data_IF_074133927895
#
_entry.id   IF_074133927895
#
_cell.length_a   1.000
_cell.length_b   1.000
_cell.length_c   1.000
_cell.angle_alpha   90.00
_cell.angle_beta   90.00
_cell.angle_gamma   90.00
#
_symmetry.space_group_name_H-M   'P 1'
#
loop_
_entity.id
_entity.type
_entity.pdbx_description
1 polymer ?
#
# COMPACT_ATOMS: atom_id res chain seq x y z
N UNK A 1 38.41 -13.39 10.73
CA UNK A 1 36.74 -12.05 10.43
C UNK A 1 35.85 -12.91 10.09
N UNK A 2 34.69 -13.14 11.58
CA UNK A 2 34.10 -14.09 11.76
C UNK A 2 32.75 -13.63 11.08
N UNK A 3 32.41 -13.86 9.71
CA UNK A 3 31.22 -13.30 9.33
C UNK A 3 30.11 -13.98 10.45
N UNK A 4 29.21 -13.12 10.39
CA UNK A 4 27.86 -13.36 11.18
C UNK A 4 27.30 -14.26 10.02
N UNK A 5 26.71 -15.25 10.14
CA UNK A 5 25.85 -15.82 9.32
C UNK A 5 24.41 -15.13 9.38
N UNK A 6 24.30 -14.01 8.20
CA UNK A 6 23.17 -13.39 7.84
C UNK A 6 22.01 -14.39 8.14
N UNK A 7 20.95 -13.85 8.59
CA UNK A 7 19.60 -14.96 8.95
C UNK A 7 19.27 -15.27 7.85
N UNK A 8 18.32 -16.41 7.94
CA UNK A 8 18.35 -16.81 6.59
C UNK A 8 16.55 -16.09 6.20
N UNK A 9 16.46 -16.02 7.22
CA UNK A 9 15.13 -15.06 6.95
C UNK A 9 15.10 -13.70 7.23
N UNK A 10 13.91 -13.10 6.45
CA UNK A 10 13.96 -11.69 5.80
C UNK A 10 13.41 -11.10 7.23
N UNK A 11 13.63 -9.89 7.87
CA UNK A 11 12.35 -9.53 8.64
C UNK A 11 10.94 -9.37 8.10
N UNK A 12 9.95 -9.28 9.60
CA UNK A 12 8.37 -10.12 8.94
C UNK A 12 8.04 -8.79 8.25
N UNK A 13 7.62 -8.77 7.57
CA UNK A 13 6.77 -7.27 6.52
C UNK A 13 5.63 -7.43 7.04
N UNK A 14 4.87 -6.33 8.15
CA UNK A 14 3.91 -6.02 8.55
C UNK A 14 3.37 -4.86 8.32
N UNK A 15 1.99 -5.14 7.58
CA UNK A 15 1.33 -3.92 7.30
C UNK A 15 -0.09 -3.63 8.18
N UNK A 16 0.02 -2.75 9.49
CA UNK A 16 -1.23 -2.93 10.10
C UNK A 16 -2.51 -1.86 9.21
N UNK A 17 -3.37 -2.40 9.20
CA UNK A 17 -4.41 -1.20 8.76
C UNK A 17 -5.44 -1.32 10.22
N UNK A 18 -6.73 -0.34 10.10
CA UNK A 18 -7.60 -0.11 11.24
C UNK A 18 -8.33 -1.35 11.85
N UNK A 19 -8.91 -2.45 10.85
CA UNK A 19 -9.33 -3.44 11.04
C UNK A 19 -8.36 -4.82 11.10
N UNK A 20 -7.52 -4.73 10.34
CA UNK A 20 -6.20 -6.37 10.07
C UNK A 20 -5.10 -5.82 10.08
N UNK A 21 -4.16 -7.44 10.17
CA UNK A 21 -2.76 -7.25 10.28
C UNK A 21 -2.58 -8.57 9.35
N UNK A 22 -1.73 -7.86 7.97
CA UNK A 22 -1.32 -8.51 7.13
C UNK A 22 0.24 -8.77 7.07
N UNK A 23 1.10 -9.97 7.72
CA UNK A 23 2.05 -9.83 7.89
C UNK A 23 2.77 -10.88 6.96
N UNK A 24 4.02 -11.09 6.61
CA UNK A 24 4.56 -11.89 5.36
C UNK A 24 5.85 -12.17 5.86
N UNK A 25 6.67 -13.07 5.73
CA UNK A 25 8.37 -13.34 5.93
C UNK A 25 8.35 -14.42 4.74
N UNK A 26 10.10 -14.24 4.40
CA UNK A 26 10.75 -14.53 3.31
C UNK A 26 12.09 -15.34 3.68
N UNK A 27 12.01 -16.25 2.84
CA UNK A 27 13.76 -16.84 3.24
C UNK A 27 14.49 -17.19 1.63
N UNK A 28 15.97 -17.83 2.13
CA UNK A 28 16.49 -17.85 0.34
C UNK A 28 16.97 -16.11 -0.02
N UNK A 29 18.18 -16.30 -0.17
CA UNK A 29 19.07 -15.32 -1.11
C UNK A 29 18.07 -14.36 -1.97
N UNK A 30 17.81 -13.17 -2.38
CA UNK A 30 17.01 -12.20 -3.02
C UNK A 30 16.69 -12.58 -4.45
N UNK A 31 17.57 -13.37 -5.35
CA UNK A 31 16.94 -14.22 -6.52
C UNK A 31 16.31 -15.38 -6.37
N UNK A 32 16.17 -15.86 -5.10
CA UNK A 32 15.64 -17.31 -4.89
C UNK A 32 14.59 -17.64 -3.83
N UNK A 33 13.81 -15.90 -3.43
CA UNK A 33 13.06 -15.98 -2.40
C UNK A 33 11.85 -17.11 -2.32
N UNK A 34 11.23 -17.50 -1.49
CA UNK A 34 10.33 -18.00 -1.26
C UNK A 34 9.45 -17.48 0.22
N UNK A 35 8.22 -17.68 0.16
CA UNK A 35 7.51 -17.04 1.11
C UNK A 35 7.38 -18.08 2.44
N UNK A 36 8.63 -17.89 3.71
CA UNK A 36 8.42 -18.83 4.96
C UNK A 36 7.27 -19.08 5.25
N UNK A 37 6.26 -17.75 5.91
CA UNK A 37 5.03 -17.79 6.47
C UNK A 37 4.53 -16.58 5.87
N UNK A 38 3.15 -16.91 6.23
CA UNK A 38 2.23 -15.43 5.62
C UNK A 38 0.97 -15.63 6.71
N UNK A 39 0.12 -14.48 6.57
CA UNK A 39 -0.89 -14.82 7.74
C UNK A 39 -1.46 -13.16 7.57
N UNK A 40 -3.13 -13.80 7.53
CA UNK A 40 -3.82 -11.64 7.73
C UNK A 40 -4.76 -12.06 8.39
N UNK A 41 -5.23 -11.53 9.51
CA UNK A 41 -6.29 -11.55 10.58
C UNK A 41 -6.65 -10.20 10.65
N UNK A 42 -8.48 -10.11 11.08
CA UNK A 42 -9.06 -9.05 11.06
C UNK A 42 -9.27 -9.39 12.39
N UNK A 43 -9.15 -7.60 13.07
CA UNK A 43 -9.42 -7.34 14.75
C UNK A 43 -10.94 -7.08 14.78
N UNK A 44 -11.99 -7.87 15.66
CA UNK A 44 -12.68 -7.47 16.34
C UNK A 44 -12.47 -6.16 17.60
N UNK A 45 -12.51 -5.31 17.19
CA UNK A 45 -12.35 -4.43 18.13
C UNK A 45 -13.60 -3.17 18.22
N UNK A 46 -14.43 -2.75 18.64
CA UNK A 46 -15.40 -1.82 19.19
C UNK A 46 -14.68 -0.66 18.54
N UNK A 47 -15.52 -0.25 18.42
CA UNK A 47 -14.66 1.35 18.01
C UNK A 47 -14.95 2.87 18.62
N UNK A 48 -15.33 2.67 19.88
CA UNK A 48 -15.62 2.90 21.43
C UNK A 48 -14.77 2.56 22.45
N UNK A 49 -13.86 1.99 21.72
CA UNK A 49 -12.59 1.38 22.63
C UNK A 49 -11.80 2.95 22.39
N UNK A 50 -11.44 3.22 23.97
CA UNK A 50 -9.70 4.25 23.36
C UNK A 50 -8.53 3.87 22.73
N UNK A 51 -7.95 4.86 22.28
CA UNK A 51 -7.02 4.44 21.39
C UNK A 51 -5.82 3.45 22.19
N UNK A 52 -6.01 3.78 23.29
CA UNK A 52 -4.92 2.76 24.43
C UNK A 52 -5.70 1.25 24.22
N UNK A 53 -6.64 1.08 24.47
CA UNK A 53 -7.05 -0.65 24.79
C UNK A 53 -7.57 -1.09 22.77
N UNK A 54 -7.39 -0.11 21.99
CA UNK A 54 -7.25 -0.59 20.67
C UNK A 54 -5.82 -1.09 20.29
N UNK A 55 -4.93 -0.11 20.67
CA UNK A 55 -3.30 -0.78 20.70
C UNK A 55 -3.05 -1.89 21.59
N UNK A 56 -3.47 -1.95 22.84
CA UNK A 56 -3.11 -2.99 23.39
C UNK A 56 -3.81 -4.76 23.06
N UNK A 57 -5.28 -4.01 22.46
CA UNK A 57 -5.60 -5.49 21.68
C UNK A 57 -5.17 -6.07 20.69
N UNK A 58 -4.54 -4.54 19.44
CA UNK A 58 -4.14 -5.13 18.49
C UNK A 58 -2.72 -6.02 18.86
N UNK A 59 -1.54 -5.35 19.97
CA UNK A 59 -0.56 -5.80 20.01
C UNK A 59 -0.99 -7.37 20.69
N UNK A 60 -2.02 -7.65 21.41
CA UNK A 60 -2.21 -9.22 22.18
C UNK A 60 -2.52 -9.47 20.64
N UNK A 61 -3.16 -9.43 19.88
CA UNK A 61 -3.49 -10.30 18.34
C UNK A 61 -2.16 -10.34 17.39
N UNK A 62 -1.59 -10.06 17.68
CA UNK A 62 -0.43 -9.69 16.93
C UNK A 62 0.93 -11.07 17.64
N UNK A 63 0.65 -10.92 18.66
CA UNK A 63 1.34 -12.27 19.56
C UNK A 63 0.75 -13.27 19.25
N UNK A 64 -0.52 -13.34 19.15
CA UNK A 64 -1.12 -14.88 18.96
C UNK A 64 -0.67 -15.05 17.23
N UNK A 65 -1.33 -14.04 16.30
CA UNK A 65 -1.04 -14.51 15.11
C UNK A 65 0.85 -14.94 14.99
N UNK A 66 1.66 -14.42 15.45
CA UNK A 66 3.35 -14.88 15.60
C UNK A 66 3.19 -16.28 16.28
N UNK A 67 2.18 -16.23 17.00
CA UNK A 67 2.69 -17.88 17.78
C UNK A 67 1.91 -18.91 16.53
N UNK A 68 0.56 -18.47 16.28
CA UNK A 68 0.45 -20.10 15.06
C UNK A 68 1.17 -19.86 14.01
N UNK A 69 1.39 -18.79 13.61
CA UNK A 69 1.78 -18.72 12.04
C UNK A 69 3.29 -18.85 11.50
N UNK A 70 3.99 -19.72 12.90
CA UNK A 70 5.51 -19.93 12.22
C UNK A 70 6.37 -19.17 11.81
N UNK A 71 6.24 -18.10 11.81
CA UNK A 71 7.55 -16.75 11.96
C UNK A 71 8.42 -16.70 12.64
N UNK A 72 9.51 -16.39 12.26
CA UNK A 72 10.60 -16.92 12.75
C UNK A 72 11.57 -15.59 13.08
N UNK A 73 12.14 -15.22 14.52
CA UNK A 73 12.54 -13.94 14.74
C UNK A 73 11.70 -13.13 15.18
N UNK A 74 11.95 -11.91 15.40
CA UNK A 74 10.90 -10.85 15.83
C UNK A 74 11.41 -9.04 15.08
N UNK A 75 12.16 -9.46 14.79
CA UNK A 75 12.48 -8.35 13.11
C UNK A 75 11.68 -7.80 12.45
N UNK A 76 10.51 -6.75 12.46
CA UNK A 76 9.94 -6.14 11.68
C UNK A 76 9.97 -5.06 11.01
N UNK A 77 9.85 -4.88 9.61
CA UNK A 77 9.74 -4.05 8.73
C UNK A 77 8.18 -3.38 8.89
N UNK A 78 7.52 -2.20 9.24
CA UNK A 78 6.39 -1.85 8.98
C UNK A 78 5.97 -0.54 8.24
N UNK A 79 5.39 -0.25 7.87
CA UNK A 79 4.73 0.90 7.68
C UNK A 79 3.26 1.71 8.16
N UNK A 80 3.19 3.54 8.40
CA UNK A 80 2.50 4.22 8.38
C UNK A 80 0.87 3.74 7.97
N UNK A 81 0.17 3.93 8.28
CA UNK A 81 -1.17 4.07 7.66
C UNK A 81 -1.41 5.13 6.35
N UNK A 82 -2.21 5.52 5.61
CA UNK A 82 -2.44 6.56 5.13
C UNK A 82 -2.83 7.33 5.55
N UNK A 83 -3.91 7.82 6.51
CA UNK A 83 -4.16 8.52 7.47
C UNK A 83 -3.11 8.98 8.25
N UNK A 84 -2.07 8.33 8.27
CA UNK A 84 -1.10 8.90 9.73
C UNK A 84 -0.07 9.87 8.82
N UNK A 85 0.45 9.26 7.60
CA UNK A 85 1.29 9.83 6.72
C UNK A 85 0.93 11.15 5.34
N UNK A 86 1.20 12.35 5.71
CA UNK A 86 1.34 13.34 4.98
C UNK A 86 2.01 13.45 3.94
N UNK A 87 1.53 13.55 2.60
CA UNK A 87 2.38 12.98 1.49
C UNK A 87 1.93 14.58 0.32
N UNK A 88 2.98 14.74 -0.19
CA UNK A 88 2.68 16.03 -1.03
C UNK A 88 3.76 15.82 -2.24
N UNK A 89 3.34 15.98 -3.68
CA UNK A 89 4.07 16.05 -4.61
C UNK A 89 5.04 17.40 -4.81
N UNK A 90 5.89 17.76 -4.83
CA UNK A 90 6.61 18.83 -4.64
C UNK A 90 7.41 19.60 -5.72
N UNK A 91 7.28 20.11 -6.75
CA UNK A 91 8.58 20.66 -7.68
C UNK A 91 9.53 22.35 -7.29
N UNK A 92 10.81 21.07 -7.60
CA UNK A 92 11.63 22.18 -6.79
C UNK A 92 13.00 22.47 -7.42
N UNK A 93 13.21 23.34 -8.03
CA UNK A 93 14.80 23.61 -9.05
C UNK A 93 15.54 22.36 -8.88
N UNK A 94 16.49 22.78 -10.20
CA UNK A 94 17.55 21.27 -9.57
C UNK A 94 18.57 21.69 -8.95
N UNK A 95 18.93 21.34 -7.71
CA UNK A 95 19.71 21.80 -6.58
C UNK A 95 20.25 20.10 -6.51
N UNK A 96 21.93 20.66 -5.76
CA UNK A 96 22.32 19.16 -5.02
C UNK A 96 21.23 18.51 -4.48
N UNK A 97 21.79 17.31 -4.41
CA UNK A 97 20.90 16.61 -3.42
C UNK A 97 20.97 16.67 -1.97
N UNK A 98 22.47 17.59 -1.30
CA UNK A 98 22.45 17.68 -0.01
C UNK A 98 21.70 19.00 0.20
N UNK A 99 21.07 19.82 -0.92
CA UNK A 99 20.03 20.75 -0.51
C UNK A 99 19.04 20.32 -0.65
N UNK A 100 18.54 19.30 -0.85
CA UNK A 100 17.06 18.95 -1.15
C UNK A 100 16.41 19.13 -0.37
N UNK A 101 17.19 18.65 0.96
CA UNK A 101 16.10 17.85 2.26
C UNK A 101 15.74 19.26 2.98
N UNK A 102 16.85 20.43 2.81
CA UNK A 102 16.42 21.61 3.31
C UNK A 102 15.20 22.39 2.45
N UNK A 103 15.63 22.29 1.38
CA UNK A 103 13.62 22.86 0.95
C UNK A 103 12.83 21.89 1.22
N UNK A 104 12.91 20.73 1.18
CA UNK A 104 11.60 19.76 1.36
C UNK A 104 11.41 20.47 2.89
N UNK A 105 12.08 20.57 3.96
CA UNK A 105 11.83 20.89 5.32
C UNK A 105 10.90 22.36 5.36
N UNK A 106 11.43 23.24 4.58
CA UNK A 106 11.11 24.58 4.11
C UNK A 106 9.65 24.45 3.73
N UNK A 107 9.52 24.45 2.42
CA UNK A 107 8.37 23.36 1.93
C UNK A 107 7.46 22.42 2.50
N UNK A 108 7.59 22.03 3.89
CA UNK A 108 6.65 21.04 4.63
C UNK A 108 6.00 22.56 5.76
N UNK A 109 7.26 23.37 6.50
CA UNK A 109 6.69 24.23 6.73
C UNK A 109 5.18 25.23 6.69
N UNK A 110 5.23 25.11 5.42
CA UNK A 110 3.75 25.96 4.28
C UNK A 110 3.29 25.29 4.76
N UNK A 111 3.08 23.37 4.66
CA UNK A 111 1.79 22.91 4.15
C UNK A 111 1.15 21.90 5.10
N UNK A 112 1.92 22.12 6.04
CA UNK A 112 1.67 21.04 7.41
C UNK A 112 1.09 21.60 8.43
N UNK A 113 -0.07 20.26 8.95
CA UNK A 113 -0.89 21.28 9.64
C UNK A 113 -0.87 21.33 11.30
N UNK A 114 0.51 21.24 11.22
CA UNK A 114 1.36 20.82 12.82
C UNK A 114 2.74 21.31 12.45
N UNK A 115 3.19 21.73 13.85
CA UNK A 115 4.83 22.49 13.87
C UNK A 115 5.30 21.47 13.10
N UNK A 116 6.65 21.77 11.91
CA UNK A 116 7.75 21.13 11.41
C UNK A 116 8.33 20.40 12.62
N UNK A 117 8.66 21.30 13.71
CA UNK A 117 9.42 20.43 15.08
C UNK A 117 8.99 19.29 15.56
N UNK A 118 7.52 19.16 15.56
CA UNK A 118 6.84 17.70 15.82
C UNK A 118 6.69 16.75 14.56
N UNK A 119 7.48 16.70 13.21
CA UNK A 119 7.27 15.83 12.16
C UNK A 119 8.47 15.69 12.11
N UNK A 120 8.30 13.98 11.91
CA UNK A 120 9.45 13.38 11.16
C UNK A 120 9.34 13.56 9.42
N UNK A 121 10.26 14.04 8.60
CA UNK A 121 10.01 14.77 7.33
C UNK A 121 11.07 13.63 6.60
N UNK A 122 10.89 13.00 5.65
CA UNK A 122 11.34 12.27 4.31
C UNK A 122 10.68 12.73 3.08
N UNK A 123 11.95 12.33 2.36
CA UNK A 123 11.76 12.66 0.75
C UNK A 123 11.72 11.27 -0.22
N UNK A 124 11.22 10.87 -1.40
CA UNK A 124 11.45 10.55 -2.69
C UNK A 124 11.70 11.56 -3.82
N UNK A 125 13.31 11.08 -4.11
CA UNK A 125 13.08 11.36 -5.78
C UNK A 125 11.88 11.24 -6.45
N UNK A 126 11.72 11.85 -7.12
CA UNK A 126 10.42 11.65 -8.14
C UNK A 126 10.78 11.81 -9.68
N UNK A 127 12.38 12.04 -9.87
CA UNK A 127 12.45 12.28 -10.99
C UNK A 127 12.26 13.45 -11.87
N UNK A 128 12.74 14.19 -13.26
CA UNK A 128 12.82 15.32 -13.67
C UNK A 128 11.60 15.55 -14.62
N UNK A 129 11.20 16.69 -14.42
CA UNK A 129 9.99 17.37 -14.98
C UNK A 129 10.24 18.59 -16.05
N UNK A 130 9.89 18.87 -17.15
CA UNK A 130 10.16 19.97 -18.00
C UNK A 130 8.58 21.01 -17.63
N UNK A 131 9.22 21.57 -16.79
CA UNK A 131 7.90 23.15 -17.05
C UNK A 131 8.64 24.18 -17.58
N UNK A 132 7.66 24.82 -18.73
CA UNK A 132 7.85 25.79 -19.84
C UNK A 132 9.54 25.48 -20.53
N UNK A 133 10.42 26.40 -20.35
CA UNK A 133 11.87 26.47 -21.18
C UNK A 133 12.73 25.68 -19.68
N UNK A 134 12.20 25.35 -18.78
CA UNK A 134 13.01 24.79 -17.60
C UNK A 134 12.97 23.39 -17.42
N UNK A 135 14.19 22.61 -16.80
CA UNK A 135 13.81 21.22 -16.16
C UNK A 135 13.73 21.81 -14.60
N UNK A 136 12.80 21.19 -13.81
CA UNK A 136 12.80 20.89 -12.55
C UNK A 136 12.75 19.45 -12.07
N UNK A 137 13.18 19.19 -10.71
CA UNK A 137 12.80 17.59 -10.41
C UNK A 137 11.73 17.92 -9.90
N UNK A 138 10.72 16.24 -9.35
CA UNK A 138 9.97 16.46 -9.18
C UNK A 138 10.33 15.58 -7.32
N UNK A 139 9.52 15.76 -6.40
CA UNK A 139 10.21 15.19 -5.27
C UNK A 139 8.99 15.07 -4.50
N UNK A 140 8.88 13.65 -3.75
CA UNK A 140 7.66 13.39 -2.65
C UNK A 140 7.98 13.51 -1.31
N UNK A 141 7.43 14.69 -0.95
CA UNK A 141 7.51 14.97 0.83
C UNK A 141 6.43 13.67 1.20
N UNK A 142 7.42 13.20 2.23
CA UNK A 142 6.75 12.71 2.76
C UNK A 142 6.63 12.86 4.99
N UNK A 143 5.92 12.78 5.79
CA UNK A 143 5.66 13.66 7.00
C UNK A 143 4.89 12.94 7.95
N UNK A 144 5.01 12.21 8.90
CA UNK A 144 3.88 12.07 9.98
C UNK A 144 4.56 12.52 11.06
N UNK A 145 3.31 12.94 11.91
CA UNK A 145 3.96 13.50 13.80
C UNK A 145 4.67 12.67 14.30
N UNK A 146 5.44 13.00 15.01
CA UNK A 146 6.55 12.12 15.77
C UNK A 146 5.58 11.06 16.95
N UNK A 147 4.29 11.91 17.42
CA UNK A 147 3.86 10.95 18.27
C UNK A 147 2.90 9.78 17.98
N UNK A 148 2.93 10.11 16.32
CA UNK A 148 2.11 8.79 15.42
C UNK A 148 3.17 7.97 15.31
N UNK A 149 4.09 8.27 14.99
CA UNK A 149 5.30 7.46 14.57
C UNK A 149 5.84 6.40 16.23
N UNK A 150 5.63 7.23 17.06
CA UNK A 150 6.15 6.68 19.23
C UNK A 150 5.10 5.60 19.22
N UNK A 151 4.09 6.10 18.86
CA UNK A 151 2.58 5.11 19.10
C UNK A 151 2.76 3.97 18.05
N UNK A 152 3.51 4.22 17.35
CA UNK A 152 3.21 3.09 16.11
C UNK A 152 4.42 1.81 16.50
N UNK A 153 5.70 2.39 17.21
CA UNK A 153 7.30 1.69 17.82
C UNK A 153 6.47 1.18 19.02
N UNK A 154 5.64 1.82 19.88
CA UNK A 154 5.57 1.10 21.27
C UNK A 154 4.32 0.17 20.85
N UNK A 155 3.30 -0.22 19.72
CA UNK A 155 2.56 -0.98 19.71
C UNK A 155 2.90 -2.06 19.24
N UNK A 156 4.19 -1.88 17.74
CA UNK A 156 5.38 -3.20 17.51
C UNK A 156 6.19 -3.71 19.36
N UNK A 157 6.18 -2.93 19.81
CA UNK A 157 7.14 -3.51 20.92
C UNK A 157 6.36 -4.07 22.09
N UNK A 158 5.21 -3.85 22.45
CA UNK A 158 4.19 -4.46 23.13
C UNK A 158 3.86 -5.73 22.64
N UNK A 159 3.53 -6.09 20.71
CA UNK A 159 3.53 -6.91 20.52
C UNK A 159 4.62 -8.01 20.38
N UNK A 160 6.14 -7.36 20.97
CA UNK A 160 7.33 -8.27 20.98
C UNK A 160 7.94 -8.42 19.70
N UNK A 161 7.56 -7.40 19.15
CA UNK A 161 8.91 -7.25 17.67
C UNK A 161 9.94 -5.79 18.00
N UNK A 162 10.24 -6.23 17.21
CA UNK A 162 11.71 -5.27 17.08
C UNK A 162 11.32 -4.28 15.93
N UNK A 163 11.39 -3.27 15.91
CA UNK A 163 11.37 -2.08 14.67
C UNK A 163 12.55 -2.50 13.93
N UNK A 164 12.92 -2.27 12.93
CA UNK A 164 14.44 -2.66 12.06
C UNK A 164 14.25 -1.41 11.50
N UNK A 165 12.86 -0.89 10.31
CA UNK A 165 12.73 0.13 9.63
C UNK A 165 11.27 0.54 9.70
N UNK A 166 10.74 1.80 10.02
CA UNK A 166 9.58 2.62 9.38
C UNK A 166 9.37 2.50 7.83
N UNK A 167 8.55 2.16 7.33
CA UNK A 167 8.49 2.75 6.03
C UNK A 167 7.44 2.70 4.87
N UNK A 168 7.19 3.25 4.06
CA UNK A 168 5.97 3.36 3.41
C UNK A 168 5.77 2.90 2.29
N UNK A 169 3.66 2.48 2.47
CA UNK A 169 3.15 1.70 1.28
C UNK A 169 3.48 1.42 -0.02
N UNK A 170 3.90 3.17 -0.58
CA UNK A 170 4.06 3.06 -2.02
C UNK A 170 5.06 2.27 -2.28
N UNK A 171 6.07 2.43 -1.36
CA UNK A 171 7.69 2.14 -1.75
C UNK A 171 7.76 0.59 -1.75
N UNK A 172 7.06 -0.06 -0.49
CA UNK A 172 6.34 -1.33 -0.47
C UNK A 172 6.13 -1.74 -1.71
N UNK A 173 4.74 -1.25 -1.97
CA UNK A 173 4.07 -1.87 -3.18
C UNK A 173 4.81 -1.84 -4.65
N UNK A 174 5.64 -1.01 -5.01
CA UNK A 174 6.58 -0.92 -5.87
C UNK A 174 7.92 -2.54 -6.18
N UNK A 175 8.01 -2.62 -4.60
CA UNK A 175 8.99 -3.51 -4.78
C UNK A 175 8.66 -5.20 -4.79
N UNK A 176 7.72 -5.34 -5.02
CA UNK A 176 6.74 -6.69 -5.79
C UNK A 176 7.00 -6.71 -6.93
N UNK A 177 6.75 -5.57 -8.27
CA UNK A 177 6.34 -5.56 -9.43
C UNK A 177 7.32 -5.29 -10.02
N UNK A 178 8.41 -5.26 -9.71
CA UNK A 178 10.03 -4.73 -10.22
C UNK A 178 11.24 -6.25 -9.99
N UNK A 179 10.72 -6.75 -11.33
CA UNK A 179 11.74 -7.83 -11.49
C UNK A 179 13.37 -7.27 -11.92
N UNK A 180 14.79 -8.01 -11.16
CA UNK A 180 15.66 -7.17 -11.47
C UNK A 180 16.47 -7.52 -12.37
N UNK A 181 15.42 -8.92 -12.91
CA UNK A 181 16.10 -9.62 -14.34
C UNK A 181 15.48 -9.07 -15.55
N UNK A 182 14.30 -8.35 -15.73
CA UNK A 182 14.25 -8.18 -16.98
C UNK A 182 14.58 -6.99 -17.32
N UNK A 183 15.35 -7.06 -18.69
CA UNK A 183 15.44 -5.38 -19.79
C UNK A 183 13.97 -4.85 -20.11
N UNK A 184 14.12 -3.74 -18.97
CA UNK A 184 12.80 -3.14 -19.18
C UNK A 184 12.98 -2.54 -20.58
N UNK A 185 11.73 -2.03 -21.39
CA UNK A 185 12.09 -1.44 -22.45
C UNK A 185 11.97 0.28 -21.77
N UNK A 186 13.11 0.89 -22.35
CA UNK A 186 13.49 2.29 -22.59
C UNK A 186 12.35 3.27 -22.57
N UNK A 187 11.93 4.03 -21.49
CA UNK A 187 11.02 4.77 -21.65
C UNK A 187 9.46 4.85 -21.18
N UNK A 188 9.38 3.43 -20.54
CA UNK A 188 7.79 3.44 -20.08
C UNK A 188 7.68 3.32 -18.44
N UNK A 189 6.22 3.78 -18.02
CA UNK A 189 5.56 3.73 -16.88
C UNK A 189 4.94 3.36 -16.92
N UNK A 190 4.18 2.36 -15.19
CA UNK A 190 3.60 1.68 -14.88
C UNK A 190 2.76 2.58 -13.51
N UNK A 191 1.65 2.22 -13.76
CA UNK A 191 0.56 2.98 -13.03
C UNK A 191 -0.13 1.80 -11.84
N UNK A 192 -0.06 1.54 -10.46
CA UNK A 192 -0.14 1.09 -9.59
C UNK A 192 -1.42 1.71 -8.76
N UNK A 193 -2.59 1.01 -8.95
CA UNK A 193 -3.88 1.31 -7.94
C UNK A 193 -3.69 0.35 -6.28
N UNK A 194 -3.30 0.40 -5.47
CA UNK A 194 -3.59 -0.18 -4.29
C UNK A 194 -4.80 -0.18 -3.32
N UNK A 195 -5.66 -0.81 -3.07
CA UNK A 195 -6.62 -0.53 -2.78
C UNK A 195 -6.50 -1.00 -1.33
N UNK A 196 -6.48 -0.05 -0.07
CA UNK A 196 -6.00 -0.35 1.42
C UNK A 196 -7.74 -0.41 2.16
N UNK A 197 -7.45 -0.40 3.57
CA UNK A 197 -8.91 0.23 3.82
C UNK A 197 -9.32 1.40 3.70
N UNK A 198 -8.29 2.45 4.57
CA UNK A 198 -9.44 3.53 4.40
C UNK A 198 -8.90 4.80 3.25
N UNK A 199 -8.39 3.80 2.47
CA UNK A 199 -7.61 5.09 1.05
C UNK A 199 -7.28 3.85 0.14
N UNK A 200 -7.61 4.35 -1.37
CA UNK A 200 -6.86 4.68 -2.65
C UNK A 200 -5.36 4.93 -2.27
N UNK A 201 -4.50 3.94 -3.52
CA UNK A 201 -3.33 4.69 -3.35
C UNK A 201 -2.66 4.56 -4.88
N UNK A 202 -3.01 5.55 -5.59
CA UNK A 202 -2.14 5.58 -7.06
C UNK A 202 -0.88 5.95 -7.02
N UNK A 203 0.09 5.19 -7.61
CA UNK A 203 1.27 5.17 -7.76
C UNK A 203 1.97 5.08 -9.30
N UNK A 204 2.26 6.40 -9.76
CA UNK A 204 2.90 6.01 -10.91
C UNK A 204 4.71 5.82 -10.67
N UNK A 205 5.06 4.82 -11.38
CA UNK A 205 6.47 4.61 -11.20
C UNK A 205 7.22 4.48 -13.05
N UNK A 206 8.14 4.45 -12.84
CA UNK A 206 9.29 4.16 -13.54
C UNK A 206 10.23 3.16 -13.49
N UNK A 207 9.97 2.06 -13.30
CA UNK A 207 10.92 0.81 -12.37
C UNK A 207 10.53 0.94 -11.18
N UNK A 208 11.31 1.23 -10.53
CA UNK A 208 11.63 1.21 -8.55
C UNK A 208 11.62 2.71 -8.51
N UNK A 209 11.11 3.74 -9.29
CA UNK A 209 11.03 5.14 -8.79
C UNK A 209 9.74 5.81 -8.81
N UNK A 210 9.43 6.07 -7.75
CA UNK A 210 8.13 6.79 -7.93
C UNK A 210 8.37 7.77 -8.86
N UNK A 211 6.92 8.62 -9.55
CA UNK A 211 7.21 9.67 -10.13
C UNK A 211 5.87 10.38 -9.60
N UNK A 212 4.80 9.90 -9.15
CA UNK A 212 4.00 10.93 -8.82
C UNK A 212 3.25 9.68 -7.87
N UNK A 213 2.83 10.16 -6.71
CA UNK A 213 2.15 9.18 -5.78
C UNK A 213 0.70 10.67 -5.11
N UNK A 214 -0.35 9.83 -5.18
CA UNK A 214 -1.58 10.39 -4.44
C UNK A 214 -2.13 9.49 -3.81
N UNK A 215 -2.94 9.53 -2.46
CA UNK A 215 -3.45 9.34 -1.70
C UNK A 215 -5.30 9.72 -2.27
N UNK A 216 -6.52 8.36 -2.55
CA UNK A 216 -7.96 8.94 -2.63
C UNK A 216 -8.23 8.53 -1.03
N UNK A 217 -8.61 9.31 -0.23
CA UNK A 217 -9.40 8.89 0.79
C UNK A 217 -10.66 8.43 0.97
N UNK A 218 -10.56 7.15 0.49
CA UNK A 218 -11.23 6.27 0.16
C UNK A 218 -11.07 4.89 -0.46
N UNK A 219 -11.47 4.12 0.86
CA UNK A 219 -10.97 2.53 0.57
C UNK A 219 -12.09 1.95 0.66
N UNK A 220 -11.50 0.38 1.43
CA UNK A 220 -12.61 -0.65 1.21
C UNK A 220 -13.66 -0.39 2.49
N UNK A 221 -13.24 0.21 3.82
CA UNK A 221 -13.98 0.48 4.65
C UNK A 221 -15.19 1.49 4.49
N UNK A 222 -14.86 2.23 3.37
CA UNK A 222 -16.31 3.00 2.57
C UNK A 222 -17.28 2.08 1.64
N UNK A 223 -16.67 0.97 1.16
CA UNK A 223 -17.74 0.13 0.50
C UNK A 223 -18.65 -0.38 1.45
N UNK A 224 -17.35 -0.87 2.52
CA UNK A 224 -18.22 -1.49 3.28
C UNK A 224 -19.26 -0.89 4.37
N UNK A 225 -19.35 -0.13 4.79
CA UNK A 225 -20.32 1.02 5.48
C UNK A 225 -21.15 1.47 4.53
N UNK A 226 -20.88 1.89 2.92
CA UNK A 226 -22.03 2.13 1.98
C UNK A 226 -23.26 0.66 2.00
N UNK A 227 -22.64 -0.32 1.58
CA UNK A 227 -23.28 -1.21 1.70
C UNK A 227 -24.26 -1.67 3.08
N UNK A 228 -23.81 -1.48 4.26
CA UNK A 228 -24.28 -1.45 5.70
C UNK A 228 -25.32 -0.25 5.75
N UNK A 229 -25.12 0.73 5.39
CA UNK A 229 -26.28 1.97 5.60
C UNK A 229 -27.36 1.33 4.40
N UNK A 230 -26.93 1.25 3.36
CA UNK A 230 -27.93 1.29 2.14
C UNK A 230 -28.93 -0.41 2.51
N UNK A 231 -28.33 -1.41 3.20
CA UNK A 231 -28.94 -2.18 3.22
C UNK A 231 -29.93 -2.70 4.63
N UNK A 232 -29.39 -1.52 5.54
CA UNK A 232 -29.59 -1.52 7.50
C UNK A 232 -28.98 -3.33 7.72
N UNK A 233 -27.84 -3.52 7.23
CA UNK A 233 -27.32 -4.62 7.64
C UNK A 233 -25.97 -4.17 9.07
N UNK A 234 -25.87 -5.07 9.93
CA UNK A 234 -24.93 -4.90 10.79
C UNK A 234 -23.09 -5.09 9.76
N UNK A 235 -22.23 -4.05 10.15
CA UNK A 235 -21.31 -4.60 9.19
C UNK A 235 -20.64 -5.43 8.82
N UNK A 236 -20.51 -6.22 10.08
CA UNK A 236 -19.68 -7.56 9.65
C UNK A 236 -20.31 -8.48 8.76
N UNK A 237 -21.86 -8.83 8.78
CA UNK A 237 -22.19 -9.00 7.56
C UNK A 237 -22.52 -8.25 6.33
N UNK A 238 -22.22 -6.86 6.23
CA UNK A 238 -22.41 -6.45 4.97
C UNK A 238 -20.89 -6.55 4.31
N UNK A 239 -19.67 -6.63 4.88
CA UNK A 239 -18.72 -6.90 4.82
C UNK A 239 -18.49 -8.14 4.22
N UNK A 240 -18.82 -9.44 4.95
CA UNK A 240 -19.28 -10.96 4.15
C UNK A 240 -19.93 -10.51 2.74
N UNK A 241 -21.38 -9.99 2.50
CA UNK A 241 -22.08 -10.43 1.76
C UNK A 241 -20.99 -9.39 0.53
N UNK A 242 -20.63 -8.31 0.59
CA UNK A 242 -19.76 -7.10 -0.33
C UNK A 242 -18.72 -8.35 -0.86
N UNK A 243 -18.20 -8.94 -0.13
CA UNK A 243 -16.99 -9.93 -0.52
C UNK A 243 -17.16 -10.67 -1.66
N UNK A 244 -18.08 -11.58 -0.62
CA UNK A 244 -18.83 -12.91 -1.49
C UNK A 244 -19.65 -12.18 -3.25
N UNK A 245 -20.43 -10.80 -3.27
CA UNK A 245 -20.79 -10.30 -4.48
C UNK A 245 -19.51 -10.24 -5.37
N UNK A 246 -18.57 -9.25 -4.99
CA UNK A 246 -17.60 -8.14 -5.49
C UNK A 246 -16.35 -9.76 -6.11
N UNK A 247 -16.60 -11.29 -4.79
CA UNK A 247 -15.46 -11.90 -5.73
C UNK A 247 -15.99 -13.27 -6.92
N UNK A 248 -17.74 -12.81 -6.64
CA UNK A 248 -17.73 -13.48 -7.67
C UNK A 248 -17.31 -13.26 -9.66
N UNK A 249 -17.12 -14.18 -10.25
CA UNK A 249 -16.05 -13.58 -11.25
C UNK A 249 -17.33 -13.16 -12.57
N UNK A 250 -18.60 -13.03 -12.20
CA UNK A 250 -19.56 -12.60 -12.71
C UNK A 250 -20.86 -12.29 -12.12
N UNK A 251 -21.09 -11.08 -12.07
CA UNK A 251 -22.28 -10.34 -11.49
C UNK A 251 -23.59 -11.06 -12.04
N UNK A 252 -23.98 -11.90 -11.22
CA UNK A 252 -25.78 -12.29 -11.39
C UNK A 252 -26.55 -11.01 -11.59
N UNK A 253 -27.00 -10.65 -12.91
CA UNK A 253 -28.02 -9.18 -12.71
C UNK A 253 -29.00 -9.95 -12.55
N UNK A 254 -29.58 -10.66 -12.58
CA UNK A 254 -30.71 -11.46 -12.04
C UNK A 254 -31.03 -11.28 -10.83
N UNK A 255 -29.51 -11.95 -9.81
CA UNK A 255 -30.09 -11.57 -8.20
C UNK A 255 -30.25 -9.92 -7.50
N UNK A 256 -31.10 -9.69 -7.14
CA UNK A 256 -31.83 -8.71 -6.83
C UNK A 256 -30.93 -7.77 -5.46
N UNK A 257 -30.38 -9.04 -5.03
CA UNK A 257 -29.21 -8.47 -3.86
C UNK A 257 -27.93 -8.25 -3.91
N UNK A 258 -27.40 -9.05 -4.65
CA UNK A 258 -26.49 -8.61 -5.98
C UNK A 258 -26.37 -7.44 -6.90
N UNK A 259 -27.55 -7.16 -7.23
CA UNK A 259 -27.78 -5.65 -7.69
C UNK A 259 -27.40 -4.30 -6.55
N UNK A 260 -28.79 -4.65 -5.61
CA UNK A 260 -28.47 -3.79 -4.22
C UNK A 260 -26.93 -3.79 -3.73
N UNK A 261 -25.96 -5.16 -3.70
CA UNK A 261 -24.91 -4.49 -3.15
C UNK A 261 -23.94 -3.84 -3.83
N UNK A 262 -23.72 -3.81 -5.52
CA UNK A 262 -23.05 -3.49 -5.99
C UNK A 262 -23.55 -1.68 -6.60
N UNK A 263 -25.09 -1.39 -5.98
CA UNK A 263 -25.33 -0.24 -6.62
C UNK A 263 -24.99 0.76 -5.04
N UNK A 264 -24.53 -0.37 -4.50
CA UNK A 264 -24.59 0.86 -2.74
C UNK A 264 -23.06 1.42 -3.15
N UNK A 265 -21.73 0.35 -3.64
CA UNK A 265 -20.39 0.87 -3.83
C UNK A 265 -20.15 1.40 -4.87
N UNK A 266 -21.53 1.78 -6.05
CA UNK A 266 -20.75 2.02 -7.26
C UNK A 266 -20.57 3.81 -7.13
N UNK A 267 -21.57 4.58 -6.44
CA UNK A 267 -21.25 6.11 -6.52
C UNK A 267 -19.40 6.23 -6.01
N UNK A 268 -18.90 5.32 -4.54
CA UNK A 268 -17.69 5.64 -4.28
C UNK A 268 -16.62 5.00 -5.27
N UNK A 269 -16.95 3.74 -6.28
CA UNK A 269 -16.06 3.52 -7.08
C UNK A 269 -15.93 4.21 -8.19
N UNK A 270 -16.79 5.45 -8.59
CA UNK A 270 -16.85 6.42 -9.73
C UNK A 270 -16.66 7.31 -9.14
N UNK A 271 -16.05 7.63 -8.03
CA UNK A 271 -15.77 8.62 -7.31
C UNK A 271 -13.88 8.50 -7.45
N UNK A 272 -14.02 7.66 -6.61
CA UNK A 272 -12.72 6.96 -7.11
C UNK A 272 -11.99 7.24 -8.30
N UNK A 273 -12.93 6.46 -9.25
CA UNK A 273 -12.54 6.45 -10.42
C UNK A 273 -12.07 7.95 -11.69
N UNK A 274 -13.13 8.99 -11.02
CA UNK A 274 -12.83 10.11 -11.61
C UNK A 274 -11.26 10.71 -11.09
N UNK A 275 -11.18 10.09 -10.08
CA UNK A 275 -9.97 10.60 -8.94
C UNK A 275 -8.66 10.09 -10.00
N UNK A 276 -9.02 8.95 -9.92
CA UNK A 276 -7.51 8.13 -10.86
C UNK A 276 -7.36 8.58 -12.30
N UNK A 277 -8.58 9.10 -12.94
CA UNK A 277 -8.75 9.80 -14.54
C UNK A 277 -7.82 11.25 -14.04
N UNK A 278 -8.07 11.89 -13.08
CA UNK A 278 -7.21 13.13 -12.87
C UNK A 278 -6.05 12.78 -12.45
N UNK A 279 -5.55 11.60 -12.21
CA UNK A 279 -3.71 11.58 -11.67
C UNK A 279 -3.52 11.15 -13.33
N UNK A 280 -4.00 10.31 -13.96
CA UNK A 280 -3.78 10.09 -15.58
C UNK A 280 -3.60 11.46 -16.40
N UNK A 281 -4.53 12.18 -15.98
CA UNK A 281 -4.21 13.07 -16.66
C UNK A 281 -3.20 14.22 -16.31
N UNK A 282 -3.18 14.43 -15.20
CA UNK A 282 -1.55 15.07 -14.51
C UNK A 282 -0.58 14.71 -14.90
N UNK A 283 -0.59 13.08 -15.17
CA UNK A 283 1.21 12.26 -15.13
C UNK A 283 1.08 12.47 -17.17
N UNK A 284 0.23 12.44 -17.69
CA UNK A 284 0.13 12.77 -19.10
C UNK A 284 1.03 14.22 -19.72
N UNK A 285 0.18 15.10 -18.97
CA UNK A 285 0.94 16.15 -19.03
C UNK A 285 2.22 16.50 -18.24
N UNK A 286 2.62 16.28 -16.97
CA UNK A 286 3.73 16.20 -16.41
C UNK A 286 4.89 15.28 -17.23
N UNK A 287 4.79 14.35 -17.30
CA UNK A 287 5.84 13.20 -17.72
C UNK A 287 5.81 12.87 -19.01
N UNK A 288 5.54 14.00 -19.88
CA UNK A 288 5.55 13.97 -21.17
C UNK A 288 6.78 12.83 -22.14
N UNK A 289 6.56 12.22 -23.14
CA UNK A 289 6.87 11.47 -23.72
C UNK A 289 6.98 9.95 -23.12
N UNK A 290 6.56 9.84 -21.35
CA UNK A 290 6.45 8.86 -20.80
C UNK A 290 5.71 7.68 -21.53
N UNK A 291 5.33 6.97 -21.88
CA UNK A 291 3.87 6.11 -22.44
C UNK A 291 3.50 5.51 -21.08
N UNK A 292 2.53 5.39 -20.56
CA UNK A 292 1.97 4.46 -19.50
C UNK A 292 1.45 2.79 -20.07
N UNK A 293 2.15 1.96 -19.57
CA UNK A 293 1.99 0.60 -20.35
C UNK A 293 0.97 -0.20 -19.73
N UNK A 294 0.77 0.02 -18.38
CA UNK A 294 0.31 -1.10 -17.82
C UNK A 294 -0.73 -0.17 -16.34
N UNK A 295 -2.06 -0.31 -16.09
CA UNK A 295 -2.19 -0.13 -14.67
C UNK A 295 -2.61 -1.42 -13.81
N UNK A 296 -2.03 -1.57 -12.89
CA UNK A 296 -2.16 -2.78 -11.82
C UNK A 296 -2.46 -2.55 -10.68
N UNK A 297 -3.48 -3.19 -10.18
CA UNK A 297 -4.65 -3.16 -9.28
C UNK A 297 -4.26 -4.43 -8.23
N UNK A 298 -4.18 -3.74 -7.11
CA UNK A 298 -3.72 -4.12 -6.29
C UNK A 298 -4.21 -4.15 -4.35
N UNK A 299 -3.90 -4.56 -3.94
CA UNK A 299 -4.44 -4.48 -1.92
C UNK A 299 -5.64 -5.56 -2.31
N UNK A 300 -6.34 -4.98 -0.95
CA UNK A 300 -7.76 -6.18 -0.42
C UNK A 300 -8.81 -5.90 -1.71
N UNK A 301 -9.15 -5.17 -2.03
CA UNK A 301 -10.19 -5.19 -3.09
C UNK A 301 -9.71 -5.21 -4.43
N UNK A 302 -8.43 -6.22 -4.83
CA UNK A 302 -8.03 -6.38 -5.92
C UNK A 302 -9.05 -8.43 -6.14
N UNK A 303 -9.73 -8.01 -7.59
CA UNK A 303 -10.68 -8.95 -7.83
C UNK A 303 -11.34 -8.86 -9.30
N UNK A 304 -11.28 -9.65 -9.73
CA UNK A 304 -11.86 -9.78 -11.60
C UNK A 304 -12.70 -8.59 -11.96
N UNK A 305 -13.60 -8.69 -10.93
CA UNK A 305 -14.80 -7.54 -11.06
C UNK A 305 -14.20 -6.22 -11.15
N UNK A 306 -13.72 -5.82 -9.68
CA UNK A 306 -12.73 -4.78 -10.08
C UNK A 306 -12.09 -3.94 -11.27
N UNK A 307 -11.40 -5.12 -11.53
CA UNK A 307 -10.71 -4.95 -12.74
C UNK A 307 -11.34 -4.58 -13.84
N UNK A 308 -12.58 -5.46 -14.43
CA UNK A 308 -13.45 -5.31 -15.13
C UNK A 308 -14.17 -4.05 -15.37
N UNK A 309 -14.53 -3.30 -14.00
CA UNK A 309 -15.09 -2.18 -13.79
C UNK A 309 -14.38 -1.21 -14.27
N UNK A 310 -12.99 -1.84 -13.31
CA UNK A 310 -12.45 -0.30 -13.83
C UNK A 310 -11.27 0.17 -15.38
N UNK A 311 -11.18 -1.31 -15.82
CA UNK A 311 -11.02 -1.10 -17.30
C UNK A 311 -12.21 -0.18 -17.91
N UNK A 312 -13.45 -0.89 -17.82
CA UNK A 312 -14.51 -0.02 -18.61
C UNK A 312 -14.51 1.63 -18.41
N UNK A 313 -14.75 1.98 -17.17
CA UNK A 313 -14.68 3.21 -16.55
C UNK A 313 -13.61 3.77 -16.99
N UNK A 314 -12.41 3.50 -17.21
CA UNK A 314 -10.82 4.41 -17.22
C UNK A 314 -10.73 4.27 -18.85
N UNK A 315 -11.57 3.14 -19.58
CA UNK A 315 -11.07 3.26 -21.25
C UNK A 315 -9.38 3.13 -20.91
N UNK A 316 -8.75 1.99 -20.19
CA UNK A 316 -7.43 1.85 -19.76
C UNK A 316 -7.42 0.08 -19.40
N UNK A 317 -6.45 -0.87 -19.71
CA UNK A 317 -5.97 -1.88 -19.84
C UNK A 317 -5.75 -2.30 -18.51
N UNK A 318 -6.63 -2.67 -17.29
CA UNK A 318 -5.87 -3.27 -15.92
C UNK A 318 -5.78 -4.37 -15.91
N UNK A 319 -4.79 -4.69 -14.94
CA UNK A 319 -4.76 -5.77 -14.39
C UNK A 319 -4.27 -5.90 -13.34
N UNK A 320 -4.80 -7.32 -12.58
CA UNK A 320 -4.67 -7.57 -11.62
C UNK A 320 -3.29 -7.71 -11.02
N UNK A 321 -2.44 -7.03 -10.11
CA UNK A 321 -1.09 -7.29 -9.67
C UNK A 321 -1.44 -8.27 -8.67
N UNK A 322 0.12 -9.37 -8.74
CA UNK A 322 -0.16 -10.61 -8.09
C UNK A 322 1.71 -10.21 -7.66
N UNK A 323 1.40 -9.87 -6.18
CA UNK A 323 3.00 -9.88 -5.66
C UNK A 323 3.89 -11.09 -5.61
N UNK A 324 3.30 -11.96 -5.55
CA UNK A 324 3.75 -13.54 -5.65
C UNK A 324 5.03 -13.84 -7.22
N UNK A 325 4.85 -13.00 -8.52
CA UNK A 325 5.13 -13.14 -9.38
C UNK A 325 6.88 -13.40 -9.65
N UNK A 326 7.67 -12.00 -8.76
CA UNK A 326 8.55 -11.96 -7.89
C UNK A 326 9.34 -13.02 -7.36
N UNK A 327 8.61 -14.02 -7.00
CA UNK A 327 9.32 -15.36 -6.43
C UNK A 327 9.42 -16.39 -7.12
N UNK A 328 10.93 -17.29 -6.59
CA UNK A 328 11.02 -18.41 -7.20
C UNK A 328 10.25 -19.38 -6.97
N UNK A 329 9.36 -19.53 -6.11
CA UNK A 329 8.26 -20.62 -5.76
C UNK A 329 7.09 -19.25 -5.14
N UNK A 330 5.83 -19.88 -5.77
CA UNK A 330 4.59 -18.82 -5.26
C UNK A 330 4.12 -20.06 -3.81
N UNK A 331 2.99 -19.40 -3.09
CA UNK A 331 2.63 -20.18 -2.29
C UNK A 331 1.45 -20.86 -2.79
N UNK A 332 1.08 -22.44 -1.96
CA UNK A 332 0.47 -23.74 -2.57
C UNK A 332 -1.21 -23.22 -2.23
N UNK A 333 -1.78 -22.46 -1.30
CA UNK A 333 -2.48 -22.25 -0.44
C UNK A 333 -3.60 -21.58 -1.21
N UNK A 334 -4.38 -22.16 -2.09
CA UNK A 334 -5.77 -21.55 -2.47
C UNK A 334 -6.36 -20.03 -2.52
N UNK A 335 -6.41 -20.23 -1.01
CA UNK A 335 -6.78 -18.87 -0.19
C UNK A 335 -5.64 -17.89 0.04
N UNK A 336 -4.79 -18.02 -0.52
CA UNK A 336 -3.54 -17.05 -0.53
C UNK A 336 -3.51 -16.86 -2.01
N UNK A 337 -3.85 -17.61 -3.28
CA UNK A 337 -3.93 -17.01 -4.40
C UNK A 337 -5.20 -16.22 -5.02
N UNK A 338 -6.31 -17.11 -4.32
CA UNK A 338 -7.62 -16.07 -4.93
C UNK A 338 -7.06 -14.73 -5.11
N UNK A 339 -6.97 -14.13 -4.13
CA UNK A 339 -6.82 -12.79 -3.54
C UNK A 339 -5.44 -12.18 -3.74
N UNK A 340 -4.22 -12.24 -4.72
CA UNK A 340 -2.72 -11.98 -4.18
C UNK A 340 -2.69 -10.88 -4.55
N UNK A 341 -3.00 -9.77 -4.31
CA UNK A 341 -2.74 -8.26 -4.29
C UNK A 341 -3.13 -7.70 -2.90
N UNK A 342 -3.76 -8.49 -2.22
CA UNK A 342 -4.14 -8.35 -0.41
C UNK A 342 -2.55 -8.43 0.22
N UNK A 343 -1.81 -8.71 -0.19
CA UNK A 343 -0.44 -9.44 0.21
C UNK A 343 0.62 -8.73 -0.41
N UNK A 344 0.64 -7.16 -1.20
CA UNK A 344 1.79 -6.46 -1.77
C UNK A 344 1.78 -5.52 -0.67
N UNK A 345 1.81 -4.85 0.06
CA UNK A 345 2.46 -4.71 0.75
C UNK A 345 3.57 -5.10 1.80
N UNK A 346 2.46 -6.08 2.55
CA UNK A 346 3.65 -6.53 3.25
C UNK A 346 4.81 -7.63 2.92
N UNK A 347 4.35 -8.25 1.60
CA UNK A 347 5.65 -8.85 0.98
C UNK A 347 6.74 -7.43 0.39
N UNK A 348 5.63 -6.46 0.22
CA UNK A 348 7.35 -5.53 0.05
C UNK A 348 8.02 -5.01 0.71
N UNK A 349 7.46 -4.76 2.28
CA UNK A 349 7.87 -4.75 3.43
C UNK A 349 9.41 -5.81 3.68
N UNK A 350 8.68 -6.99 3.68
CA UNK A 350 9.51 -8.29 3.47
C UNK A 350 10.71 -8.64 2.69
N UNK A 351 10.42 -7.77 1.32
CA UNK A 351 11.40 -7.76 0.52
C UNK A 351 12.43 -6.87 1.08
N UNK A 352 12.24 -5.64 1.56
CA UNK A 352 13.17 -4.68 2.07
C UNK A 352 14.45 -5.22 2.84
N UNK A 353 15.67 -4.97 2.26
CA UNK A 353 17.17 -5.46 2.59
C UNK A 353 17.21 -4.20 3.73
N UNK A 354 17.62 -5.16 4.47
CA UNK A 354 18.66 -4.66 5.88
C UNK A 354 19.37 -3.49 5.56
N UNK A 355 19.14 -1.85 5.86
CA UNK A 355 20.06 -1.16 5.39
C UNK A 355 21.65 -1.69 6.49
N UNK A 356 22.38 -2.05 6.42
CA UNK A 356 23.35 -2.36 7.29
C UNK A 356 23.77 -0.73 7.91
N UNK A 357 23.91 -0.31 9.06
CA UNK A 357 23.93 1.14 9.29
C UNK A 357 25.38 1.36 9.62
#
# INVERSE_FOLDING_TARGET
MISLQRSQYSPIGLQLGPSSATLVQLTGPRHNRVVHAIAQEHFDIDDKCSLEERDAKIAAELRRILADHHFKGRQVISCLGSQELFIQNVRLPQLPAEEIPKVVAWEAEERLPYPVAEAEIRHLPAGQVRQESNTKQEVILLACHNGILERHLNLLEHAGLTAVAIDVEPSATLRCFHDASETVQTNSASCYLNFGDAATTVIFADQQNVLFLKYIMQGSDHLDRAVADNLDLPLKEAIRLRKIVTNSPTLDASDELHRSVIDSIRSILESISTEVENCLRYYKVTFRGKKLDQLIVTGNESSPWLIDFLSERLNTDCKMGNPFESLKRWPTSTSILERPGRWTTAMGLAMKEKVDR
#
